data_IF_523828586855
#
_entry.id   IF_523828586855
#
_cell.length_a   1.000
_cell.length_b   1.000
_cell.length_c   1.000
_cell.angle_alpha   90.00
_cell.angle_beta   90.00
_cell.angle_gamma   90.00
#
_symmetry.space_group_name_H-M   'P 1'
#
loop_
_entity.id
_entity.type
_entity.pdbx_description
1 polymer ?
#
# COMPACT_ATOMS: atom_id res chain seq x y z
N UNK A 1 42.46 -3.32 62.75
CA UNK A 1 42.40 -1.98 61.73
C UNK A 1 42.10 -2.17 60.76
N UNK A 2 40.64 -2.28 59.83
CA UNK A 2 40.45 -2.67 58.32
C UNK A 2 40.15 -1.76 57.88
N UNK A 3 41.13 -0.86 56.99
CA UNK A 3 41.20 -0.38 55.89
C UNK A 3 39.93 -0.82 54.67
N UNK A 4 39.04 0.06 54.56
CA UNK A 4 37.80 -0.64 53.57
C UNK A 4 37.70 0.29 52.23
N UNK A 5 38.38 -0.18 51.24
CA UNK A 5 38.44 0.64 50.28
C UNK A 5 36.78 0.69 49.72
N UNK A 6 36.47 2.29 49.35
CA UNK A 6 35.35 2.45 48.62
C UNK A 6 35.66 2.47 47.07
N UNK A 7 34.85 1.18 46.63
CA UNK A 7 34.96 1.32 45.03
C UNK A 7 34.02 2.44 44.37
N UNK A 8 34.14 3.31 43.94
CA UNK A 8 33.49 4.34 42.88
C UNK A 8 33.02 3.60 41.87
N UNK A 9 32.18 3.17 41.52
CA UNK A 9 31.43 2.73 40.39
C UNK A 9 30.98 4.27 39.61
N UNK A 10 31.68 4.77 38.71
CA UNK A 10 30.93 5.74 38.04
C UNK A 10 30.16 5.15 36.60
N UNK A 11 29.47 5.20 36.71
CA UNK A 11 27.77 5.02 35.84
C UNK A 11 27.61 6.38 34.90
N UNK A 12 28.75 5.94 32.98
CA UNK A 12 28.54 6.66 32.17
C UNK A 12 27.21 6.68 31.61
N UNK A 13 26.61 7.60 31.80
CA UNK A 13 25.10 8.07 31.42
C UNK A 13 25.16 8.27 30.02
N UNK A 14 25.01 7.42 29.15
CA UNK A 14 25.16 7.44 27.11
C UNK A 14 23.82 8.11 27.12
N UNK A 15 24.39 9.39 26.50
CA UNK A 15 23.46 10.12 26.08
C UNK A 15 23.16 9.66 24.76
N UNK A 16 22.09 8.93 24.59
CA UNK A 16 21.40 8.38 23.70
C UNK A 16 20.55 9.39 22.81
N UNK A 17 21.17 9.74 21.44
CA UNK A 17 20.69 10.92 20.41
C UNK A 17 19.61 9.93 19.79
N UNK A 18 18.28 11.02 20.48
CA UNK A 18 17.50 9.96 19.22
C UNK A 18 17.62 10.18 17.83
N UNK A 19 17.65 8.75 17.11
CA UNK A 19 17.17 8.57 15.74
C UNK A 19 16.23 9.25 14.85
N UNK A 20 16.19 10.82 15.08
CA UNK A 20 14.99 10.90 14.07
C UNK A 20 14.89 10.75 13.12
N UNK A 21 13.35 9.52 13.07
CA UNK A 21 12.97 9.13 11.61
C UNK A 21 12.75 9.94 10.48
N UNK A 22 13.79 10.07 9.59
CA UNK A 22 13.72 10.90 8.44
C UNK A 22 12.38 10.51 7.29
N UNK A 23 11.04 10.91 7.32
CA UNK A 23 9.86 10.60 6.65
C UNK A 23 10.65 10.87 5.46
N UNK A 24 10.54 10.10 4.62
CA UNK A 24 10.89 10.03 3.20
C UNK A 24 9.79 11.52 2.40
N UNK A 25 10.53 12.53 2.00
CA UNK A 25 9.36 13.35 1.39
C UNK A 25 9.13 13.34 -0.10
N UNK A 26 7.82 13.76 -0.41
CA UNK A 26 7.22 13.26 -1.60
C UNK A 26 7.72 13.42 -2.70
N UNK A 27 7.67 13.61 -3.65
CA UNK A 27 8.27 13.72 -5.35
C UNK A 27 7.59 15.18 -5.12
N UNK A 28 8.02 16.20 -5.87
CA UNK A 28 7.33 17.55 -6.15
C UNK A 28 6.51 17.29 -7.47
N UNK A 29 5.59 17.31 -8.00
CA UNK A 29 4.78 16.89 -8.53
C UNK A 29 3.25 18.34 -8.98
N UNK A 30 2.80 18.42 -10.23
CA UNK A 30 2.01 19.31 -9.88
C UNK A 30 0.64 18.66 -9.91
N UNK A 31 0.12 18.76 -8.32
CA UNK A 31 -0.83 18.37 -7.62
C UNK A 31 -2.17 19.12 -8.15
N UNK A 32 -2.31 19.90 -8.80
CA UNK A 32 -3.48 20.73 -9.50
C UNK A 32 -3.61 20.28 -10.86
N UNK A 33 -2.94 19.73 -12.03
CA UNK A 33 -2.94 18.52 -12.98
C UNK A 33 -3.75 17.56 -12.20
N UNK A 34 -2.80 16.80 -11.37
CA UNK A 34 -3.27 15.61 -10.95
C UNK A 34 -4.93 15.62 -10.08
N UNK A 35 -5.14 16.34 -9.79
CA UNK A 35 -6.55 16.82 -8.78
C UNK A 35 -7.61 17.41 -10.24
N UNK A 36 -7.23 17.70 -11.54
CA UNK A 36 -7.97 18.09 -12.63
C UNK A 36 -8.51 16.35 -13.13
N UNK A 37 -7.36 15.72 -13.42
CA UNK A 37 -7.52 14.40 -14.17
C UNK A 37 -8.14 13.77 -13.35
N UNK A 38 -7.63 13.63 -11.95
CA UNK A 38 -8.73 12.42 -11.24
C UNK A 38 -10.01 12.95 -10.79
N UNK A 39 -10.74 14.30 -10.97
CA UNK A 39 -11.66 15.06 -11.07
C UNK A 39 -12.57 14.34 -12.37
N UNK A 40 -11.94 14.61 -13.75
CA UNK A 40 -12.27 14.51 -14.83
C UNK A 40 -12.42 13.01 -15.19
N UNK A 41 -11.32 11.80 -15.03
CA UNK A 41 -11.69 10.74 -15.21
C UNK A 41 -11.31 9.76 -14.35
N UNK A 42 -11.10 9.70 -13.04
CA UNK A 42 -10.57 8.84 -12.16
C UNK A 42 -11.96 8.48 -11.11
N UNK A 43 -12.43 9.77 -10.98
CA UNK A 43 -13.41 10.15 -9.71
C UNK A 43 -14.79 9.62 -10.31
N UNK A 44 -14.96 8.80 -10.99
CA UNK A 44 -16.22 8.38 -11.25
C UNK A 44 -16.65 6.77 -10.77
N UNK A 45 -15.58 6.06 -11.23
CA UNK A 45 -15.63 5.08 -10.33
C UNK A 45 -14.61 4.59 -8.69
N UNK A 46 -13.21 5.28 -8.77
CA UNK A 46 -12.89 5.58 -7.49
C UNK A 46 -13.04 6.34 -6.61
N UNK A 47 -13.87 7.20 -6.67
CA UNK A 47 -14.95 8.06 -5.83
C UNK A 47 -13.62 9.59 -5.83
N UNK A 48 -14.18 10.53 -5.48
CA UNK A 48 -13.47 11.71 -5.41
C UNK A 48 -12.13 11.72 -4.88
N UNK A 49 -12.33 11.22 -3.25
CA UNK A 49 -10.94 10.88 -2.57
C UNK A 49 -10.32 9.71 -3.04
N UNK A 50 -10.52 9.24 -3.95
CA UNK A 50 -10.06 7.40 -3.95
C UNK A 50 -10.65 6.71 -2.83
N UNK A 51 -11.59 7.09 -2.34
CA UNK A 51 -12.35 6.12 -1.63
C UNK A 51 -13.42 5.36 -2.15
N UNK A 52 -13.43 4.49 -2.86
CA UNK A 52 -14.43 3.84 -3.65
C UNK A 52 -15.09 3.04 -2.95
N UNK A 53 -16.73 3.35 -3.03
CA UNK A 53 -17.58 2.63 -2.72
C UNK A 53 -17.95 1.56 -3.14
N UNK A 54 -17.80 1.12 -4.47
CA UNK A 54 -17.83 0.19 -5.04
C UNK A 54 -16.77 -1.45 -4.59
N UNK A 55 -17.74 -1.88 -4.86
CA UNK A 55 -16.81 -3.60 -4.77
C UNK A 55 -15.75 -4.08 -5.98
N UNK A 56 -16.43 -3.63 -7.32
CA UNK A 56 -15.51 -3.95 -8.20
C UNK A 56 -14.28 -2.89 -8.57
N UNK A 57 -14.05 -1.50 -7.93
CA UNK A 57 -13.33 -0.89 -8.10
C UNK A 57 -12.26 -0.71 -7.22
N UNK A 58 -11.08 -0.90 -6.91
CA UNK A 58 -10.22 -0.31 -5.88
C UNK A 58 -9.93 0.99 -5.21
N UNK A 59 -9.68 0.86 -3.83
CA UNK A 59 -9.56 2.34 -3.07
C UNK A 59 -8.07 2.80 -3.64
N UNK A 60 -7.93 4.11 -3.48
CA UNK A 60 -6.85 4.55 -4.49
C UNK A 60 -5.67 5.76 -3.18
N UNK A 61 -7.03 5.83 -2.41
CA UNK A 61 -6.16 6.47 -1.07
C UNK A 61 -5.92 5.75 -0.13
N UNK A 62 -4.13 6.69 -0.29
CA UNK A 62 -3.11 5.83 0.80
C UNK A 62 -2.32 5.36 0.30
N UNK A 63 -2.75 4.91 -1.13
CA UNK A 63 -2.06 3.80 -1.70
C UNK A 63 -0.25 4.70 -1.95
N UNK A 64 0.26 3.99 -2.08
CA UNK A 64 1.92 4.15 -2.44
C UNK A 64 2.28 4.98 -3.70
N UNK A 65 2.51 5.72 -3.72
CA UNK A 65 2.59 6.75 -5.06
C UNK A 65 3.66 6.01 -5.84
N UNK A 66 4.27 5.43 -5.84
CA UNK A 66 5.12 4.28 -6.42
C UNK A 66 4.08 3.34 -7.28
N UNK A 67 3.83 3.08 -6.33
CA UNK A 67 2.68 1.96 -6.50
C UNK A 67 1.79 2.43 -7.53
N UNK A 68 1.14 3.40 -7.69
CA UNK A 68 0.14 3.76 -8.16
C UNK A 68 0.54 4.51 -9.82
N UNK A 69 1.92 4.54 -9.61
CA UNK A 69 2.52 5.18 -11.42
C UNK A 69 2.84 4.03 -11.95
N UNK A 70 3.35 2.78 -11.03
CA UNK A 70 3.49 1.80 -12.02
C UNK A 70 2.35 0.84 -12.32
N UNK A 71 1.46 0.85 -11.63
CA UNK A 71 0.19 0.53 -12.06
C UNK A 71 -0.37 0.93 -13.30
N UNK A 72 -0.29 2.27 -13.28
CA UNK A 72 -1.04 3.47 -14.59
C UNK A 72 -0.21 2.86 -15.39
N UNK A 73 1.18 2.75 -15.76
CA UNK A 73 2.54 2.71 -16.75
C UNK A 73 2.03 1.14 -16.96
N UNK A 74 1.77 0.09 -16.29
CA UNK A 74 1.22 -1.44 -16.86
C UNK A 74 0.21 -1.13 -17.82
N UNK A 75 -0.78 -0.29 -16.84
CA UNK A 75 -2.03 -0.53 -17.98
C UNK A 75 -2.10 0.20 -18.93
N UNK A 76 -0.99 1.27 -19.11
CA UNK A 76 -0.54 2.39 -20.34
C UNK A 76 -0.03 0.74 -21.86
N UNK A 77 1.11 0.09 -20.95
CA UNK A 77 1.94 -0.37 -21.80
C UNK A 77 1.09 -1.89 -22.10
N UNK A 78 -0.04 -2.15 -21.45
CA UNK A 78 -0.53 -3.88 -21.68
C UNK A 78 -0.05 -4.94 -20.84
N UNK A 79 1.24 -4.79 -19.58
CA UNK A 79 1.30 -5.76 -19.42
C UNK A 79 0.44 -5.83 -18.03
N UNK A 80 -0.15 -4.79 -17.66
CA UNK A 80 -1.66 -5.18 -16.54
C UNK A 80 -2.77 -5.03 -17.72
N UNK A 81 -3.63 -5.83 -17.64
CA UNK A 81 -5.11 -6.24 -18.77
C UNK A 81 -5.77 -5.68 -18.12
N UNK A 82 -7.16 -4.97 -18.32
CA UNK A 82 -8.57 -4.26 -17.84
C UNK A 82 -9.12 -3.53 -18.78
N UNK A 83 -9.77 -3.73 -19.20
CA UNK A 83 -11.16 -3.08 -20.11
C UNK A 83 -10.96 -1.94 -20.30
N UNK A 84 -11.31 -1.51 -18.85
CA UNK A 84 -11.77 -0.19 -18.33
C UNK A 84 -9.73 0.77 -18.49
N UNK A 85 -9.01 0.23 -17.60
CA UNK A 85 -7.89 1.25 -17.13
C UNK A 85 -6.92 0.93 -18.55
N UNK A 86 -7.14 -0.13 -19.29
CA UNK A 86 -5.89 0.39 -20.16
C UNK A 86 -6.08 1.74 -21.52
N UNK A 87 -7.35 2.00 -21.65
CA UNK A 87 -8.39 2.96 -21.99
C UNK A 87 -7.97 4.55 -21.20
N UNK A 88 -8.25 4.36 -19.77
CA UNK A 88 -8.32 5.58 -18.70
C UNK A 88 -6.67 5.69 -19.00
N UNK A 89 -5.11 5.05 -18.42
CA UNK A 89 -4.01 4.99 -19.00
C UNK A 89 -3.24 5.55 -20.20
N UNK A 90 -3.99 5.31 -20.99
CA UNK A 90 -3.69 5.83 -22.44
C UNK A 90 -2.81 6.94 -22.80
N UNK A 91 -3.60 8.01 -22.20
CA UNK A 91 -2.63 9.28 -22.67
C UNK A 91 -2.08 9.97 -20.98
N UNK A 92 -1.72 9.36 -20.50
CA UNK A 92 -1.43 9.55 -19.35
C UNK A 92 0.26 9.59 -19.42
N UNK A 93 0.88 10.69 -18.88
CA UNK A 93 2.22 11.19 -19.19
C UNK A 93 3.08 10.56 -17.89
N UNK A 94 4.26 10.00 -17.79
CA UNK A 94 4.77 9.28 -16.71
C UNK A 94 4.85 10.43 -15.69
N UNK A 95 5.19 11.64 -15.43
CA UNK A 95 4.84 12.66 -14.80
C UNK A 95 3.40 12.73 -14.08
N UNK A 96 2.72 12.36 -15.27
CA UNK A 96 1.00 12.66 -14.61
C UNK A 96 0.47 11.62 -13.68
N UNK A 97 1.22 10.28 -14.25
CA UNK A 97 1.17 9.06 -13.47
C UNK A 97 1.69 8.89 -11.93
N UNK A 98 2.93 9.79 -12.04
CA UNK A 98 3.73 9.60 -10.72
C UNK A 98 2.74 11.23 -9.70
N UNK A 99 2.05 12.17 -10.34
CA UNK A 99 1.61 13.22 -9.62
C UNK A 99 0.71 12.73 -9.18
N UNK A 100 -0.91 11.72 -10.20
CA UNK A 100 -1.84 11.21 -9.53
C UNK A 100 -1.54 10.13 -8.27
N UNK A 101 0.06 9.57 -8.31
CA UNK A 101 0.04 8.69 -7.20
C UNK A 101 0.39 9.37 -5.80
N UNK A 102 0.96 10.52 -6.13
CA UNK A 102 1.06 11.84 -4.94
C UNK A 102 -0.13 11.98 -4.38
N UNK A 103 -0.84 12.53 -5.26
CA UNK A 103 -1.79 12.67 -4.78
C UNK A 103 -3.06 12.11 -4.37
N UNK A 104 -3.24 10.65 -4.76
CA UNK A 104 -4.02 9.68 -3.81
C UNK A 104 -3.25 9.24 -2.77
N UNK A 105 -2.32 9.15 -2.63
CA UNK A 105 -1.33 8.73 -1.09
C UNK A 105 -1.46 9.61 -0.20
N UNK A 106 -1.56 11.18 -0.46
CA UNK A 106 -1.75 11.92 0.57
C UNK A 106 -3.42 11.95 1.15
N UNK A 107 -4.21 11.33 0.58
CA UNK A 107 -5.83 11.24 0.26
C UNK A 107 -6.24 10.03 2.24
N UNK A 108 -6.93 10.84 2.96
CA UNK A 108 -7.29 9.74 4.15
C UNK A 108 -7.56 8.47 3.83
N UNK A 109 -7.22 7.64 4.29
CA UNK A 109 -7.47 6.57 4.60
C UNK A 109 -8.74 5.73 5.58
N UNK A 110 -10.13 5.09 5.22
CA UNK A 110 -10.90 5.13 6.11
C UNK A 110 -10.69 3.15 6.60
N UNK A 111 -10.82 3.16 7.95
CA UNK A 111 -11.06 1.55 7.99
C UNK A 111 -12.07 1.15 7.83
N UNK A 112 -12.47 -0.68 7.50
CA UNK A 112 -13.73 -1.09 7.22
C UNK A 112 -13.19 -1.76 8.47
N UNK A 113 -14.37 -1.91 9.37
CA UNK A 113 -15.02 -3.34 10.21
C UNK A 113 -15.42 -3.89 9.32
N UNK A 114 -14.86 -5.53 9.83
CA UNK A 114 -15.18 -6.85 8.89
C UNK A 114 -16.40 -7.13 9.72
N UNK A 115 -17.37 -7.45 8.61
CA UNK A 115 -18.57 -8.08 8.72
C UNK A 115 -19.05 -9.10 9.57
N UNK A 116 -18.18 -9.95 9.60
CA UNK A 116 -17.85 -11.43 10.28
C UNK A 116 -16.93 -11.78 10.80
N UNK A 117 -16.74 -12.00 12.27
CA UNK A 117 -15.91 -11.77 13.29
C UNK A 117 -14.98 -12.70 13.12
N UNK A 118 -15.27 -14.29 13.01
CA UNK A 118 -14.93 -15.57 12.88
C UNK A 118 -14.59 -15.39 11.71
N UNK A 119 -15.04 -14.89 10.36
CA UNK A 119 -14.48 -15.15 8.83
C UNK A 119 -12.81 -14.37 9.57
N UNK A 120 -12.81 -13.15 9.79
CA UNK A 120 -11.91 -11.85 10.07
C UNK A 120 -10.89 -12.68 10.86
N UNK A 121 -10.96 -13.38 11.91
CA UNK A 121 -10.04 -13.84 12.86
C UNK A 121 -9.76 -15.20 12.44
N UNK A 122 -9.64 -15.93 11.30
CA UNK A 122 -9.03 -16.56 10.53
C UNK A 122 -8.30 -15.99 8.88
N UNK A 123 -8.88 -15.05 8.83
CA UNK A 123 -8.26 -14.23 8.09
C UNK A 123 -6.80 -13.37 8.65
N UNK A 124 -7.20 -13.13 9.65
CA UNK A 124 -5.86 -12.32 10.42
C UNK A 124 -4.86 -13.50 10.70
N UNK A 125 -5.67 -14.63 11.10
CA UNK A 125 -4.77 -15.99 11.57
C UNK A 125 -3.57 -15.88 10.11
N UNK A 126 -4.07 -16.00 8.78
CA UNK A 126 -3.63 -16.30 7.73
C UNK A 126 -2.63 -15.22 7.34
N UNK A 127 -3.18 -14.00 7.83
CA UNK A 127 -2.04 -12.90 6.98
C UNK A 127 -1.13 -12.76 7.86
N UNK A 128 -0.73 -13.06 9.14
CA UNK A 128 -0.05 -13.13 10.04
C UNK A 128 1.25 -14.52 10.13
N UNK A 129 0.49 -15.37 9.73
CA UNK A 129 1.14 -17.24 9.72
C UNK A 129 1.10 -17.78 8.30
N UNK A 130 0.11 -17.37 7.37
CA UNK A 130 0.34 -18.13 6.44
C UNK A 130 -0.83 -19.26 6.45
N UNK A 131 -0.43 -20.18 5.40
CA UNK A 131 -1.67 -21.47 5.69
C UNK A 131 -0.25 -22.33 5.35
N UNK A 132 0.50 -23.30 5.86
CA UNK A 132 1.40 -24.16 5.35
C UNK A 132 0.81 -25.36 4.78
N UNK A 133 -0.50 -25.70 4.77
CA UNK A 133 -1.39 -26.90 4.29
C UNK A 133 -1.57 -26.72 2.89
N UNK A 134 -1.76 -25.50 2.79
CA UNK A 134 -2.31 -25.11 0.89
C UNK A 134 -1.27 -23.91 0.31
N UNK A 135 0.52 -24.12 1.28
CA UNK A 135 0.94 -23.20 0.76
C UNK A 135 1.43 -21.67 0.74
N UNK A 136 0.33 -21.15 1.01
CA UNK A 136 0.15 -19.41 1.16
C UNK A 136 0.90 -19.04 2.05
N UNK A 137 2.13 -18.48 2.08
CA UNK A 137 3.01 -17.37 2.98
C UNK A 137 2.06 -16.87 3.75
N UNK A 138 2.85 -16.28 4.86
CA UNK A 138 2.38 -15.12 5.18
C UNK A 138 2.11 -13.74 4.46
N UNK A 139 1.43 -13.17 4.48
CA UNK A 139 1.65 -11.63 3.66
C UNK A 139 1.69 -10.75 4.50
N UNK A 140 1.81 -10.69 5.96
CA UNK A 140 2.33 -9.20 6.64
C UNK A 140 3.53 -9.48 6.35
N UNK A 141 4.54 -10.99 5.89
CA UNK A 141 6.04 -10.80 5.71
C UNK A 141 6.20 -9.53 4.71
N UNK A 142 5.77 -9.13 3.26
CA UNK A 142 5.97 -8.49 2.52
C UNK A 142 5.08 -7.16 2.99
N UNK A 143 3.76 -7.23 2.93
CA UNK A 143 2.82 -6.12 3.21
C UNK A 143 2.99 -5.49 4.71
N UNK A 144 3.67 -5.82 5.14
CA UNK A 144 4.07 -5.43 6.73
C UNK A 144 2.33 -5.93 7.76
N UNK A 145 3.30 -5.88 9.30
CA UNK A 145 2.01 -6.25 10.22
C UNK A 145 0.48 -5.77 10.14
N UNK A 146 0.46 -4.55 9.53
CA UNK A 146 -0.94 -3.80 9.65
C UNK A 146 -1.09 -3.82 7.86
N UNK A 147 -0.41 -4.18 7.39
CA UNK A 147 -0.79 -4.37 5.87
C UNK A 147 -0.73 -2.96 4.98
N UNK A 148 -0.30 -2.34 5.49
CA UNK A 148 0.46 -0.67 5.30
C UNK A 148 1.51 -0.80 3.83
N UNK A 149 2.02 -1.77 3.69
CA UNK A 149 2.96 -1.64 1.90
C UNK A 149 3.95 -1.25 2.17
N UNK A 150 5.04 -1.11 1.11
CA UNK A 150 6.00 -0.24 0.86
C UNK A 150 5.80 0.15 0.06
N UNK A 151 7.22 1.07 -0.76
CA UNK A 151 7.12 1.45 -1.92
C UNK A 151 6.66 0.31 -3.19
N UNK A 152 7.63 -0.96 -2.75
CA UNK A 152 7.20 -2.11 -4.25
C UNK A 152 5.95 -2.55 -3.98
N UNK A 153 5.63 -2.85 -2.65
CA UNK A 153 4.21 -3.58 -2.13
C UNK A 153 3.18 -3.03 -1.83
N UNK A 154 1.83 -3.37 -2.98
CA UNK A 154 0.81 -2.32 -2.34
C UNK A 154 0.70 -2.22 -0.71
N UNK A 155 -0.29 -1.19 -0.16
CA UNK A 155 -0.85 -1.50 0.97
C UNK A 155 -2.34 -2.00 0.24
N UNK A 156 -2.56 -3.08 1.77
CA UNK A 156 -3.84 -3.45 1.21
C UNK A 156 -4.70 -3.53 2.61
N UNK A 157 -4.34 -2.47 3.46
CA UNK A 157 -5.29 -2.11 4.90
C UNK A 157 -6.38 -0.94 4.48
N UNK A 158 -7.63 -1.23 4.49
CA UNK A 158 -8.62 -0.40 3.99
C UNK A 158 -8.53 -1.29 2.44
N UNK A 159 -8.00 -1.79 1.65
CA UNK A 159 -8.75 -1.97 0.69
C UNK A 159 -9.92 -2.79 0.62
N UNK A 160 -11.10 -2.44 -0.55
CA UNK A 160 -12.37 -3.06 -0.73
C UNK A 160 -11.90 -4.97 -1.06
N UNK A 161 -12.19 -5.15 0.11
CA UNK A 161 -12.16 -7.39 0.08
C UNK A 161 -12.47 -7.46 -1.23
N UNK A 162 -13.57 -7.39 -1.67
CA UNK A 162 -14.53 -8.07 -3.37
C UNK A 162 -12.95 -7.71 -4.38
N UNK A 163 -12.57 -6.40 -4.32
CA UNK A 163 -11.25 -6.31 -5.16
C UNK A 163 -9.93 -7.15 -4.65
N UNK A 164 -9.71 -7.32 -3.57
CA UNK A 164 -8.60 -7.87 -2.80
C UNK A 164 -8.77 -9.48 -3.43
N UNK A 165 -9.59 -9.91 -3.34
CA UNK A 165 -9.93 -11.80 -3.70
C UNK A 165 -10.00 -11.74 -4.87
N UNK A 166 -10.82 -10.64 -5.81
CA UNK A 166 -10.14 -10.90 -7.26
C UNK A 166 -9.07 -10.97 -7.93
N UNK A 167 -8.31 -9.75 -7.27
CA UNK A 167 -6.60 -9.92 -7.42
C UNK A 167 -6.12 -11.10 -6.92
N UNK A 168 -5.92 -11.85 -6.09
CA UNK A 168 -6.12 -12.89 -5.90
C UNK A 168 -5.94 -13.94 -6.83
N UNK A 169 -6.97 -14.02 -6.85
CA UNK A 169 -7.44 -14.99 -8.08
C UNK A 169 -7.02 -14.93 -9.27
N UNK A 170 -6.95 -13.56 -9.78
CA UNK A 170 -6.10 -12.97 -11.09
C UNK A 170 -4.37 -13.54 -10.61
N UNK A 171 -3.68 -13.70 -9.75
CA UNK A 171 -2.74 -13.82 -9.88
C UNK A 171 -2.47 -15.84 -9.51
N UNK A 172 -3.01 -16.21 -9.16
CA UNK A 172 -3.38 -17.76 -8.80
C UNK A 172 -3.72 -18.60 -10.22
N UNK A 173 -4.33 -17.68 -11.33
CA UNK A 173 -4.55 -18.11 -12.37
C UNK A 173 -3.87 -17.24 -13.76
N UNK A 174 -3.01 -16.56 -13.14
CA UNK A 174 -2.09 -16.08 -14.15
C UNK A 174 -2.23 -14.85 -15.07
N UNK A 175 -3.47 -14.61 -14.55
CA UNK A 175 -4.24 -13.42 -15.56
C UNK A 175 -3.69 -12.28 -15.09
N UNK A 176 -3.30 -12.51 -14.35
CA UNK A 176 -2.08 -11.00 -13.66
C UNK A 176 -0.83 -11.24 -13.40
N UNK A 177 0.47 -10.65 -14.23
CA UNK A 177 1.58 -11.24 -14.03
C UNK A 177 2.67 -10.18 -13.84
N UNK A 178 1.79 -8.52 -13.92
CA UNK A 178 2.66 -7.35 -13.78
C UNK A 178 3.83 -7.33 -12.82
N UNK A 179 3.37 -8.32 -11.72
CA UNK A 179 3.97 -7.62 -10.34
C UNK A 179 4.89 -9.19 -9.90
N UNK A 180 5.04 -10.06 -10.86
CA UNK A 180 5.47 -11.41 -10.55
C UNK A 180 7.33 -11.52 -10.34
N UNK A 181 7.84 -9.68 -10.69
CA UNK A 181 9.24 -9.96 -10.71
C UNK A 181 10.30 -9.15 -9.33
N UNK A 182 9.29 -8.90 -8.45
CA UNK A 182 9.24 -8.56 -6.81
C UNK A 182 9.64 -9.99 -5.88
#
# INVERSE_FOLDING_TARGET
>A
MKSWNRLVVLCAAGLGLPLAAVAAELPKVDLARAAEISGGRCALCHGAEGDSSSPLYPRLAGQHHQYIAKQLGDFKSGRRKSDTMNGMAQDLTPEEMLALGVYFEQKPTKPREARDAELAAVGRYIFHRGNDFSGVAACAGCHGDKGHGTEQLPRLAGQVPRYTESQLKSFNTRARTNDNEV
#
